data_IF_169755899301
#
_entry.id   IF_169755899301
#
_cell.length_a   1.000
_cell.length_b   1.000
_cell.length_c   1.000
_cell.angle_alpha   90.00
_cell.angle_beta   90.00
_cell.angle_gamma   90.00
#
_symmetry.space_group_name_H-M   'P 1'
#
loop_
_entity.id
_entity.type
_entity.pdbx_description
1 polymer ?
#
# COMPACT_ATOMS: atom_id res chain seq x y z
N UNK A 1 16.14 15.03 2.17
CA UNK A 1 15.19 14.07 1.27
C UNK A 1 14.18 14.65 0.34
N UNK A 2 14.33 13.61 -0.27
CA UNK A 2 13.07 13.55 -0.92
C UNK A 2 11.56 12.98 -0.33
N UNK A 3 10.69 14.07 -0.27
CA UNK A 3 9.39 14.18 0.38
C UNK A 3 7.85 14.69 -0.77
N UNK A 4 7.07 13.85 -0.30
CA UNK A 4 5.77 14.57 -0.83
C UNK A 4 5.14 14.68 -0.13
N UNK A 5 4.89 16.29 -0.63
CA UNK A 5 3.28 17.05 0.53
C UNK A 5 2.53 16.54 -0.44
N UNK A 6 1.34 16.46 0.53
CA UNK A 6 0.34 15.40 0.07
C UNK A 6 -0.63 16.75 0.51
N UNK A 7 -2.02 16.74 -0.96
CA UNK A 7 -3.41 17.94 -0.38
C UNK A 7 -4.66 16.82 -1.04
N UNK A 8 -5.40 16.92 -0.13
CA UNK A 8 -6.90 16.55 -0.78
C UNK A 8 -8.07 17.77 -0.38
N UNK A 9 -8.39 18.06 -1.43
CA UNK A 9 -9.24 19.25 -1.84
C UNK A 9 -9.10 20.44 -1.36
N UNK A 10 -7.36 21.01 -1.65
CA UNK A 10 -6.81 22.02 -0.69
C UNK A 10 -6.31 22.17 0.47
N UNK A 11 -6.56 20.72 0.99
CA UNK A 11 -6.05 21.05 2.44
C UNK A 11 -4.82 20.23 2.32
N UNK A 12 -3.56 20.66 3.16
CA UNK A 12 -2.54 19.67 3.13
C UNK A 12 -2.55 18.11 4.64
N UNK A 13 -2.67 17.24 3.86
CA UNK A 13 -2.67 16.10 4.59
C UNK A 13 -1.57 15.35 5.62
N UNK A 14 -0.45 15.85 5.00
CA UNK A 14 0.93 14.55 5.25
C UNK A 14 1.97 16.00 4.21
N UNK A 15 3.10 16.15 4.88
CA UNK A 15 4.33 15.61 4.29
C UNK A 15 5.26 14.09 4.18
N UNK A 16 5.08 13.14 3.50
CA UNK A 16 5.32 11.72 3.59
C UNK A 16 7.06 11.90 2.78
N UNK A 17 7.83 11.13 3.69
CA UNK A 17 9.32 10.74 2.94
C UNK A 17 9.83 9.81 3.73
N UNK A 18 11.25 9.26 3.06
CA UNK A 18 11.74 8.03 3.32
C UNK A 18 13.13 8.87 3.42
N UNK A 19 14.34 8.27 4.56
CA UNK A 19 15.04 9.01 4.39
C UNK A 19 15.86 8.32 3.36
N UNK A 20 17.10 7.55 3.99
CA UNK A 20 18.43 7.13 3.13
C UNK A 20 18.07 6.14 1.82
N UNK A 21 17.51 5.03 1.89
CA UNK A 21 17.26 3.84 1.39
C UNK A 21 15.67 3.23 1.37
N UNK A 22 15.10 3.25 0.42
CA UNK A 22 13.89 2.85 0.33
C UNK A 22 12.75 2.85 -0.70
N UNK A 23 11.63 3.54 -0.57
CA UNK A 23 10.64 3.39 -1.76
C UNK A 23 10.09 4.46 -1.47
N UNK A 24 9.01 5.37 -1.79
CA UNK A 24 8.08 6.54 -1.32
C UNK A 24 6.67 6.39 -2.69
N UNK A 25 5.22 6.16 -2.50
CA UNK A 25 4.60 5.72 -3.53
C UNK A 25 3.27 6.26 -2.74
N UNK A 26 2.73 6.71 -3.60
CA UNK A 26 1.45 7.45 -3.43
C UNK A 26 0.48 6.88 -4.72
N UNK A 27 -0.41 6.04 -4.26
CA UNK A 27 -1.17 5.20 -5.47
C UNK A 27 -2.76 5.83 -4.74
N UNK A 28 -3.18 6.13 -6.28
CA UNK A 28 -4.52 6.29 -6.44
C UNK A 28 -4.90 5.36 -7.10
N UNK A 29 -6.08 4.28 -6.73
CA UNK A 29 -6.56 3.01 -7.32
C UNK A 29 -7.70 3.21 -7.11
N UNK A 30 -8.51 2.97 -8.56
CA UNK A 30 -9.80 2.58 -8.38
C UNK A 30 -10.10 1.33 -9.29
N UNK A 31 -10.75 0.71 -8.67
CA UNK A 31 -11.06 -0.72 -8.96
C UNK A 31 -12.61 -1.40 -8.31
N UNK A 32 -13.26 -1.85 -9.77
CA UNK A 32 -14.90 -2.30 -10.16
C UNK A 32 -14.73 -3.89 -10.45
N UNK A 33 -15.63 -4.77 -9.52
CA UNK A 33 -14.91 -6.36 -9.35
C UNK A 33 -16.48 -6.64 -9.48
N UNK A 34 -16.77 -8.17 -9.93
CA UNK A 34 -18.17 -8.26 -9.49
C UNK A 34 -17.42 -9.48 -7.92
N UNK A 35 -18.56 -9.19 -6.92
CA UNK A 35 -18.52 -9.80 -5.83
C UNK A 35 -18.03 -11.84 -5.87
N UNK A 36 -16.82 -11.79 -5.58
CA UNK A 36 -16.71 -13.16 -5.89
C UNK A 36 -17.79 -14.33 -4.86
N UNK A 37 -18.19 -13.51 -3.68
CA UNK A 37 -19.17 -14.17 -2.79
C UNK A 37 -20.52 -14.05 -3.00
N UNK A 38 -21.34 -13.25 -3.77
CA UNK A 38 -22.45 -12.65 -4.32
C UNK A 38 -22.79 -14.21 -4.83
N UNK A 39 -23.64 -15.19 -4.51
CA UNK A 39 -24.37 -16.29 -4.91
C UNK A 39 -25.19 -16.16 -6.39
N UNK A 40 -25.27 -15.30 -6.44
CA UNK A 40 -26.02 -14.11 -7.92
C UNK A 40 -25.02 -13.62 -8.61
N UNK A 41 -24.11 -13.26 -8.68
CA UNK A 41 -22.96 -12.82 -9.35
C UNK A 41 -23.54 -11.43 -9.85
N UNK A 42 -24.40 -10.45 -8.90
CA UNK A 42 -24.95 -9.45 -9.66
C UNK A 42 -23.91 -8.23 -8.30
N UNK A 43 -23.67 -8.80 -7.16
CA UNK A 43 -23.30 -7.55 -6.71
C UNK A 43 -21.85 -7.14 -7.20
N UNK A 44 -22.03 -5.70 -7.26
CA UNK A 44 -20.46 -5.01 -8.10
C UNK A 44 -19.65 -4.15 -6.73
N UNK A 45 -18.96 -5.07 -6.31
CA UNK A 45 -17.62 -3.97 -5.64
C UNK A 45 -16.73 -2.73 -6.20
N UNK A 46 -17.10 -1.72 -6.13
CA UNK A 46 -16.48 -0.58 -6.32
C UNK A 46 -15.79 0.25 -4.99
N UNK A 47 -14.55 0.47 -5.27
CA UNK A 47 -13.67 1.21 -4.57
C UNK A 47 -12.81 2.18 -5.17
N UNK A 48 -12.34 3.38 -4.69
CA UNK A 48 -11.42 4.36 -5.01
C UNK A 48 -10.74 4.80 -3.87
N UNK A 49 -9.54 4.33 -3.74
CA UNK A 49 -8.86 4.57 -2.23
C UNK A 49 -7.44 5.51 -2.44
N UNK A 50 -6.80 6.15 -2.08
CA UNK A 50 -5.48 7.08 -1.89
C UNK A 50 -5.09 6.77 -0.82
N UNK A 51 -3.76 5.83 -1.25
CA UNK A 51 -2.78 5.33 -0.36
C UNK A 51 -1.43 6.28 -0.52
N UNK A 52 -0.84 6.71 0.27
CA UNK A 52 0.64 6.98 0.68
C UNK A 52 1.36 5.98 1.71
N UNK A 53 2.25 5.83 1.30
CA UNK A 53 3.52 4.68 1.90
C UNK A 53 4.68 4.67 1.26
N UNK A 54 5.07 3.90 2.25
CA UNK A 54 6.91 3.30 1.66
C UNK A 54 7.26 2.29 2.44
N UNK A 55 8.33 1.92 2.05
CA UNK A 55 9.18 1.26 2.61
C UNK A 55 10.90 1.57 2.98
N UNK A 56 10.67 1.70 4.16
CA UNK A 56 12.15 2.24 4.65
C UNK A 56 13.23 0.79 4.61
N UNK A 57 14.34 1.04 4.07
CA UNK A 57 14.92 -0.57 3.68
C UNK A 57 16.18 -0.25 4.89
N UNK A 58 16.49 0.87 5.53
CA UNK A 58 17.47 0.72 6.45
C UNK A 58 17.43 -0.29 7.72
N UNK A 59 16.28 -0.97 8.12
CA UNK A 59 16.33 -1.66 8.43
C UNK A 59 16.50 -3.21 8.95
N UNK A 60 17.63 -3.64 9.35
CA UNK A 60 18.82 -4.60 9.10
C UNK A 60 18.40 -6.16 9.50
N UNK A 61 16.52 -6.30 9.08
CA UNK A 61 16.46 -7.95 9.10
C UNK A 61 14.76 -7.83 8.10
N UNK A 62 14.19 -6.42 7.98
CA UNK A 62 13.25 -6.68 6.85
C UNK A 62 12.72 -5.07 6.99
N UNK A 63 12.52 -5.01 6.02
CA UNK A 63 11.95 -3.36 5.39
C UNK A 63 11.21 -3.10 6.37
N UNK A 64 10.98 -1.66 6.71
CA UNK A 64 10.19 -0.69 7.86
C UNK A 64 8.97 -0.51 6.45
N UNK A 65 7.50 -1.19 6.57
CA UNK A 65 6.47 -0.44 6.02
C UNK A 65 6.01 0.81 6.45
N UNK A 66 5.46 1.87 5.93
CA UNK A 66 5.57 3.25 6.62
C UNK A 66 4.30 3.47 6.07
N UNK A 67 3.00 4.08 6.41
CA UNK A 67 2.07 4.62 5.91
C UNK A 67 1.56 5.76 6.39
N UNK A 68 1.39 6.63 5.79
CA UNK A 68 0.86 8.68 6.03
C UNK A 68 -0.67 9.04 5.37
N UNK A 69 -1.05 7.67 4.58
CA UNK A 69 -2.44 7.99 4.16
C UNK A 69 -2.86 7.11 4.18
N UNK A 70 -4.03 6.62 4.22
CA UNK A 70 -4.78 5.79 3.44
C UNK A 70 -6.70 6.09 3.72
N UNK A 71 -7.06 6.59 2.92
CA UNK A 71 -8.12 7.21 2.54
C UNK A 71 -9.31 6.76 1.34
N UNK A 72 -10.25 6.35 1.03
CA UNK A 72 -11.70 6.43 0.22
C UNK A 72 -11.39 8.00 -0.37
N UNK A 73 -11.79 7.93 -1.77
CA UNK A 73 -12.16 9.29 -2.11
C UNK A 73 -13.72 9.47 -2.80
N UNK A 74 -14.16 10.14 -2.82
CA UNK A 74 -15.63 9.79 -3.91
C UNK A 74 -14.84 10.48 -4.97
N UNK A 75 -15.93 10.82 -6.17
CA UNK A 75 -16.06 11.69 -7.49
C UNK A 75 -16.16 13.12 -7.27
N UNK A 76 -15.77 14.15 -7.40
CA UNK A 76 -15.10 15.30 -7.10
C UNK A 76 -14.00 15.68 -6.55
N UNK A 77 -13.47 14.53 -5.65
CA UNK A 77 -12.34 14.88 -4.99
C UNK A 77 -11.13 15.42 -5.68
N UNK A 78 -10.28 16.38 -5.28
CA UNK A 78 -9.06 16.99 -6.04
C UNK A 78 -7.68 15.79 -4.87
N UNK A 79 -6.64 15.20 -5.14
CA UNK A 79 -5.61 14.82 -4.91
C UNK A 79 -4.52 15.72 -5.51
N UNK A 80 -3.38 16.58 -5.12
CA UNK A 80 -2.17 17.43 -5.40
C UNK A 80 -1.21 16.69 -4.40
N UNK A 81 0.02 16.16 -5.32
CA UNK A 81 0.63 15.67 -4.94
C UNK A 81 2.03 16.80 -5.30
N UNK A 82 3.19 17.46 -4.40
CA UNK A 82 3.64 17.87 -4.57
C UNK A 82 5.42 17.21 -4.27
N UNK A 83 6.63 17.12 -5.25
CA UNK A 83 7.75 16.78 -5.17
C UNK A 83 8.62 17.79 -4.31
N UNK A 84 9.01 17.15 -3.21
CA UNK A 84 10.05 18.88 -2.33
C UNK A 84 10.90 18.00 -1.87
N UNK A 85 12.40 18.38 -1.53
CA UNK A 85 13.20 17.96 -0.87
C UNK A 85 13.19 19.00 0.48
N UNK A 86 13.00 18.22 1.56
CA UNK A 86 13.16 18.83 2.71
C UNK A 86 13.64 17.94 3.62
N UNK A 87 14.12 18.34 4.96
CA UNK A 87 14.91 17.65 5.99
C UNK A 87 14.02 17.10 7.36
N UNK A 88 12.65 17.55 7.50
CA UNK A 88 12.04 16.84 7.63
C UNK A 88 10.50 16.63 7.07
N UNK A 89 10.02 15.36 7.70
CA UNK A 89 8.94 15.02 7.25
C UNK A 89 7.75 14.43 8.31
N UNK A 90 6.57 14.47 7.90
CA UNK A 90 5.21 13.78 9.00
C UNK A 90 5.67 12.49 9.56
N UNK A 91 5.42 12.35 10.85
CA UNK A 91 5.51 11.06 11.43
C UNK A 91 4.46 9.88 10.61
N UNK A 92 4.84 8.80 10.52
CA UNK A 92 3.53 8.60 9.48
C UNK A 92 2.70 7.92 10.55
N UNK A 93 1.44 7.21 10.01
CA UNK A 93 0.42 7.01 10.91
C UNK A 93 0.15 5.40 11.60
N UNK A 94 0.76 4.52 10.38
CA UNK A 94 1.59 3.30 10.73
C UNK A 94 2.99 2.86 10.66
N UNK A 95 3.52 2.35 11.52
CA UNK A 95 4.86 1.21 11.23
C UNK A 95 4.63 0.12 11.29
N UNK A 96 4.52 -0.44 10.20
CA UNK A 96 4.61 -2.76 10.82
C UNK A 96 6.26 -3.00 9.97
N UNK A 97 6.87 -3.61 10.61
CA UNK A 97 8.15 -4.59 10.47
C UNK A 97 7.36 -5.99 10.10
N UNK A 98 8.13 -6.03 8.58
CA UNK A 98 7.75 -7.50 8.25
C UNK A 98 8.58 -8.34 9.68
N UNK A 99 7.45 -9.51 10.03
CA UNK A 99 8.00 -10.10 11.41
C UNK A 99 8.80 -11.61 9.94
N UNK A 100 9.53 -11.54 9.95
CA UNK A 100 10.21 -12.91 8.94
C UNK A 100 9.82 -14.35 9.15
N UNK A 101 9.02 -14.28 10.36
CA UNK A 101 8.49 -16.04 10.62
C UNK A 101 6.62 -15.85 9.79
N UNK A 102 5.88 -14.50 10.02
CA UNK A 102 4.74 -14.30 8.78
C UNK A 102 4.77 -13.66 7.17
N UNK A 103 6.30 -13.64 7.18
CA UNK A 103 6.85 -13.37 5.49
C UNK A 103 6.63 -15.26 5.17
N UNK A 104 7.58 -16.06 6.33
CA UNK A 104 7.87 -17.47 5.59
C UNK A 104 5.71 -18.25 5.87
N UNK A 105 5.48 -18.04 6.67
CA UNK A 105 4.12 -18.86 6.60
C UNK A 105 3.20 -18.09 5.67
N UNK A 106 3.39 -17.06 5.30
CA UNK A 106 2.65 -16.26 3.81
C UNK A 106 3.10 -17.14 2.58
N UNK A 107 4.82 -16.95 2.64
CA UNK A 107 5.56 -17.82 1.17
C UNK A 107 5.20 -19.35 1.66
N UNK A 108 5.21 -19.79 2.29
CA UNK A 108 4.66 -21.15 2.45
C UNK A 108 3.16 -21.82 2.06
N UNK A 109 1.86 -20.62 2.49
CA UNK A 109 0.69 -20.90 1.97
C UNK A 109 0.49 -20.77 0.66
N UNK A 110 0.96 -19.51 0.46
CA UNK A 110 1.30 -19.29 -1.32
C UNK A 110 1.52 -20.55 -1.97
N UNK A 111 3.17 -20.93 -1.62
CA UNK A 111 3.26 -22.18 -2.07
C UNK A 111 2.10 -23.58 -2.31
N UNK A 112 1.52 -23.49 -1.32
CA UNK A 112 0.68 -24.52 -1.41
C UNK A 112 -0.64 -24.37 -1.40
N UNK A 113 -1.26 -23.00 -2.32
CA UNK A 113 -2.05 -22.97 -3.06
C UNK A 113 -1.62 -22.80 -4.81
N UNK A 114 -0.32 -22.49 -4.90
CA UNK A 114 0.00 -22.66 -6.35
C UNK A 114 0.20 -23.95 -6.86
N UNK A 115 0.75 -25.01 -5.40
CA UNK A 115 0.56 -26.36 -5.90
C UNK A 115 -0.78 -26.94 -6.31
N UNK A 116 -1.80 -26.64 -5.27
CA UNK A 116 -2.94 -26.99 -5.35
C UNK A 116 -4.02 -26.45 -7.13
N UNK A 117 -3.90 -25.11 -7.19
CA UNK A 117 -3.74 -24.61 -8.56
C UNK A 117 -3.26 -25.12 -10.24
N UNK A 118 -2.07 -25.48 -9.87
CA UNK A 118 -1.34 -25.76 -11.03
C UNK A 118 -1.42 -27.55 -11.31
N UNK A 119 -2.00 -28.19 -10.26
CA UNK A 119 -1.69 -29.47 -10.01
C UNK A 119 -0.62 -30.07 -9.60
N UNK A 120 -0.40 -31.08 -9.20
CA UNK A 120 0.50 -31.87 -8.90
C UNK A 120 0.98 -32.48 -10.32
N UNK A 121 1.37 -31.40 -11.37
CA UNK A 121 2.19 -31.70 -12.74
C UNK A 121 3.84 -32.75 -11.85
N UNK A 122 3.46 -33.75 -11.65
CA UNK A 122 4.58 -34.84 -11.60
C UNK A 122 4.13 -35.82 -10.50
N UNK A 123 3.71 -37.42 -11.13
CA UNK A 123 3.95 -38.36 -10.70
C UNK A 123 2.01 -39.61 -11.56
#
# INVERSE_FOLDING_TARGET
MIAFEVSVNGRMVCTAGVRDFGVLSAILTWARRRAEKSGDGLDIEEELTFDVGGLDSCAPLAGEHLKWLGRSLVVGDSVSIRVVEVEQVDSPETRRREDPTEVMVAKRRYLERLKRELGEGTG
#
